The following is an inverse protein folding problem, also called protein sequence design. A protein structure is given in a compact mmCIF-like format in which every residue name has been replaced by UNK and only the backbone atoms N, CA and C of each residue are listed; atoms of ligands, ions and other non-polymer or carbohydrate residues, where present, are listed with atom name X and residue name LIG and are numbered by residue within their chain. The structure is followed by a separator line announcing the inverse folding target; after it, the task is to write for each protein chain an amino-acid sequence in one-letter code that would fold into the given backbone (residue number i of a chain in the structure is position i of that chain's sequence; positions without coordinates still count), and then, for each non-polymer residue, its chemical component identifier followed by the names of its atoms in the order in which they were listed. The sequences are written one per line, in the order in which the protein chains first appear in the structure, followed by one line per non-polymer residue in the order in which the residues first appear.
data_IF_941299828574
#
_entry.id   IF_941299828574
#
_cell.length_a   1.000
_cell.length_b   1.000
_cell.length_c   1.000
_cell.angle_alpha   90.00
_cell.angle_beta   90.00
_cell.angle_gamma   90.00
#
_symmetry.space_group_name_H-M   'P 1'
#
loop_
_entity.id
_entity.type
_entity.pdbx_description
1 polymer ?
#
# COMPACT_ATOMS: atom_id res chain seq x y z
N UNK A 1 22.37 8.80 60.18
CA UNK A 1 23.37 9.39 59.77
C UNK A 1 23.92 9.61 58.51
N UNK A 2 23.87 11.05 57.93
CA UNK A 2 24.29 11.26 56.31
C UNK A 2 25.78 11.26 56.81
N UNK A 3 26.62 10.81 55.68
CA UNK A 3 27.63 11.93 55.04
C UNK A 3 28.06 11.80 53.96
N UNK A 4 28.12 12.93 53.31
CA UNK A 4 28.36 13.54 51.84
C UNK A 4 29.30 13.29 51.27
N UNK A 5 29.85 13.77 50.00
CA UNK A 5 31.11 14.26 49.19
C UNK A 5 31.92 13.28 49.13
N UNK A 6 32.47 13.47 47.52
CA UNK A 6 32.60 14.32 46.55
C UNK A 6 33.76 13.84 45.46
N UNK A 7 33.21 14.88 43.84
CA UNK A 7 33.99 15.31 42.42
C UNK A 7 35.23 15.08 42.69
N UNK A 8 35.79 14.54 41.80
CA UNK A 8 36.62 15.15 40.77
C UNK A 8 38.22 14.03 40.49
N UNK A 9 38.42 13.77 39.00
CA UNK A 9 38.28 14.09 37.99
C UNK A 9 39.80 14.00 37.71
N UNK A 10 40.24 13.92 36.51
CA UNK A 10 41.17 13.96 35.04
C UNK A 10 41.82 12.88 34.05
N UNK A 11 41.62 13.17 32.58
CA UNK A 11 42.42 12.72 31.96
C UNK A 11 42.71 11.42 31.78
N UNK A 12 42.22 10.58 30.51
CA UNK A 12 42.29 10.96 28.95
C UNK A 12 43.73 10.48 28.45
N UNK A 13 43.55 10.04 27.17
CA UNK A 13 44.40 8.76 26.08
C UNK A 13 44.14 7.64 26.01
N UNK A 14 43.22 7.09 24.93
CA UNK A 14 43.34 7.47 23.59
C UNK A 14 44.02 6.13 22.33
N UNK A 15 42.73 5.94 21.99
CA UNK A 15 43.10 4.81 20.86
C UNK A 15 41.62 4.81 19.83
N UNK A 16 41.62 5.75 18.85
CA UNK A 16 41.17 6.40 17.43
C UNK A 16 41.25 5.25 16.60
N UNK A 17 40.51 3.91 16.54
CA UNK A 17 40.27 3.67 15.05
C UNK A 17 38.74 4.08 14.69
N UNK A 18 38.84 4.97 13.59
CA UNK A 18 37.48 5.45 12.42
C UNK A 18 37.57 4.88 11.89
N UNK A 19 36.32 3.51 11.48
CA UNK A 19 35.84 2.80 10.64
C UNK A 19 34.83 3.67 10.22
N UNK A 20 34.68 4.56 9.48
CA UNK A 20 33.19 5.13 8.92
C UNK A 20 32.70 4.26 7.84
N UNK A 21 31.29 3.99 8.31
CA UNK A 21 30.47 4.18 7.16
C UNK A 21 29.27 3.39 6.89
N UNK A 22 28.48 3.26 7.60
CA UNK A 22 26.93 2.75 7.29
C UNK A 22 26.25 4.16 8.21
N UNK A 23 25.40 4.54 7.51
CA UNK A 23 24.14 5.27 8.33
C UNK A 23 22.91 3.84 8.26
N UNK A 24 23.24 3.09 9.80
CA UNK A 24 21.67 2.32 10.17
C UNK A 24 20.79 3.28 10.21
N UNK A 25 20.26 3.51 9.27
CA UNK A 25 18.55 4.31 9.16
C UNK A 25 17.84 3.39 10.02
N UNK A 26 18.16 4.03 10.64
CA UNK A 26 16.66 3.48 12.24
C UNK A 26 15.48 3.47 11.19
N UNK A 27 14.68 2.66 10.87
CA UNK A 27 13.40 2.92 11.06
C UNK A 27 12.74 3.26 12.31
N UNK A 28 12.80 4.48 12.57
CA UNK A 28 11.82 4.97 14.07
C UNK A 28 10.41 4.24 13.63
N UNK A 29 10.55 3.90 14.83
CA UNK A 29 8.97 3.16 15.01
C UNK A 29 7.80 4.36 14.70
N UNK A 30 7.38 4.64 13.85
CA UNK A 30 6.56 5.17 13.64
C UNK A 30 4.89 4.47 13.54
N UNK A 31 4.61 5.17 15.15
CA UNK A 31 3.23 4.76 15.44
C UNK A 31 2.27 5.17 14.26
N UNK A 32 1.85 3.78 13.76
CA UNK A 32 0.33 4.17 12.82
C UNK A 32 -0.74 5.01 13.81
N UNK A 33 -0.95 6.21 13.51
CA UNK A 33 -2.22 6.34 13.98
C UNK A 33 -3.50 6.52 13.93
N UNK A 34 -3.97 5.34 14.29
CA UNK A 34 -4.93 4.72 14.24
C UNK A 34 -6.53 6.33 14.51
N UNK A 35 -7.05 5.98 13.19
CA UNK A 35 -7.83 6.90 13.43
C UNK A 35 -9.48 6.17 13.37
N UNK A 36 -10.00 7.52 14.07
CA UNK A 36 -11.42 7.42 14.40
C UNK A 36 -12.44 7.45 13.36
N UNK A 37 -13.11 6.62 12.92
CA UNK A 37 -14.24 6.64 12.00
C UNK A 37 -15.43 7.24 12.88
N UNK A 38 -16.49 7.82 12.00
CA UNK A 38 -18.23 7.98 12.73
C UNK A 38 -18.42 7.07 13.40
N UNK A 39 -18.17 5.80 13.21
CA UNK A 39 -18.64 4.62 13.82
C UNK A 39 -18.21 4.48 15.45
N UNK A 40 -16.73 5.34 15.75
CA UNK A 40 -16.17 5.10 16.55
C UNK A 40 -15.11 3.90 16.77
N UNK A 41 -14.88 3.19 15.12
CA UNK A 41 -14.15 2.44 15.46
C UNK A 41 -12.48 3.06 14.87
N UNK A 42 -11.50 2.16 15.32
CA UNK A 42 -9.76 3.15 15.88
C UNK A 42 -9.59 1.86 14.27
N UNK A 43 -9.38 2.72 12.61
CA UNK A 43 -8.82 2.20 11.98
C UNK A 43 -7.38 2.53 11.56
N UNK A 44 -6.88 1.30 11.18
CA UNK A 44 -5.56 2.18 10.42
C UNK A 44 -5.95 2.44 9.25
N UNK A 45 -5.28 3.50 8.43
CA UNK A 45 -5.27 3.79 7.19
C UNK A 45 -4.28 3.06 6.28
N UNK A 46 -3.79 2.46 6.83
CA UNK A 46 -2.76 1.44 6.51
C UNK A 46 -3.64 0.25 6.11
N UNK A 47 -4.93 -0.02 6.49
CA UNK A 47 -5.78 -1.67 6.37
C UNK A 47 -7.32 -0.84 5.87
N UNK A 48 -6.99 -0.23 4.81
CA UNK A 48 -7.87 0.05 3.64
C UNK A 48 -7.99 -0.83 2.71
N UNK A 49 -9.20 -1.82 1.93
CA UNK A 49 -8.84 -2.79 1.01
C UNK A 49 -8.96 -1.76 -0.17
N UNK A 50 -8.76 -2.55 -1.19
CA UNK A 50 -8.97 -2.56 -3.00
C UNK A 50 -10.32 -2.58 -2.90
N UNK A 51 -11.24 -1.38 -3.61
CA UNK A 51 -12.59 -1.24 -3.46
C UNK A 51 -13.17 -0.76 -2.38
N UNK A 52 -12.58 -0.08 -1.14
CA UNK A 52 -13.45 0.04 -0.51
C UNK A 52 -13.23 1.60 -0.40
N UNK A 53 -13.98 2.24 0.68
CA UNK A 53 -14.04 3.07 0.97
C UNK A 53 -14.38 3.89 2.43
N UNK A 54 -13.42 4.75 2.89
CA UNK A 54 -13.32 4.97 4.71
C UNK A 54 -13.67 6.13 4.65
N UNK A 55 -14.76 6.31 5.37
CA UNK A 55 -15.25 8.10 5.27
C UNK A 55 -14.29 8.69 6.99
N UNK A 56 -14.26 9.58 6.88
CA UNK A 56 -13.07 10.16 8.14
C UNK A 56 -13.89 11.92 8.18
N UNK A 57 -13.66 11.85 9.41
CA UNK A 57 -14.40 13.56 10.24
C UNK A 57 -13.09 14.24 11.13
N UNK A 58 -12.95 15.51 11.10
CA UNK A 58 -11.89 16.29 11.64
C UNK A 58 -10.51 15.31 12.05
N UNK A 59 -10.20 15.40 11.04
CA UNK A 59 -8.58 14.73 10.66
C UNK A 59 -7.68 15.89 10.45
N UNK A 60 -6.69 15.63 11.37
CA UNK A 60 -5.61 16.73 11.55
C UNK A 60 -4.18 15.97 11.67
N UNK A 61 -3.13 16.74 11.23
CA UNK A 61 -1.97 16.38 11.57
C UNK A 61 -1.47 15.22 10.63
N UNK A 62 -0.30 14.61 10.80
CA UNK A 62 0.28 13.75 9.21
C UNK A 62 0.11 12.19 9.77
N UNK A 63 -0.45 11.50 8.75
CA UNK A 63 -0.90 10.27 9.05
C UNK A 63 -0.66 9.66 7.42
N UNK A 64 -0.25 8.43 8.05
CA UNK A 64 0.63 7.46 6.65
C UNK A 64 -0.59 6.76 5.84
N UNK A 65 -1.03 7.05 4.73
CA UNK A 65 -1.77 6.24 3.77
C UNK A 65 -0.69 5.99 2.20
N UNK A 66 -1.27 4.76 1.95
CA UNK A 66 -0.22 3.98 0.85
C UNK A 66 0.65 4.54 0.44
N UNK A 67 1.24 4.40 1.54
CA UNK A 67 3.00 4.34 1.35
C UNK A 67 3.41 5.66 1.24
N UNK A 68 3.05 6.82 1.87
CA UNK A 68 2.99 8.22 1.98
C UNK A 68 2.84 8.70 2.95
N UNK A 69 3.36 9.85 3.74
CA UNK A 69 3.21 10.73 4.66
C UNK A 69 2.07 12.21 4.19
N UNK A 70 0.84 11.95 4.58
CA UNK A 70 0.17 12.55 4.55
C UNK A 70 -0.29 13.64 5.53
N UNK A 71 -0.25 15.16 4.95
CA UNK A 71 -0.63 15.89 6.66
C UNK A 71 -2.17 16.53 6.07
N UNK A 72 -3.19 16.14 7.21
CA UNK A 72 -4.11 16.72 7.09
C UNK A 72 -4.76 18.08 8.14
N UNK A 73 -5.26 19.03 7.65
CA UNK A 73 -6.08 20.22 8.27
C UNK A 73 -7.23 20.12 8.63
N UNK A 74 -8.08 20.24 9.34
CA UNK A 74 -9.31 20.37 9.52
C UNK A 74 -10.03 19.15 8.69
N UNK A 75 -9.20 18.22 8.17
CA UNK A 75 -9.98 17.50 6.83
C UNK A 75 -11.07 16.55 7.42
N UNK A 76 -11.89 16.50 6.58
CA UNK A 76 -12.98 15.26 6.14
C UNK A 76 -13.49 14.91 4.95
N UNK A 77 -13.96 13.89 4.21
CA UNK A 77 -13.64 13.42 3.47
C UNK A 77 -14.11 11.89 3.26
N UNK A 78 -13.17 10.96 2.53
CA UNK A 78 -12.73 9.85 1.81
C UNK A 78 -11.69 9.48 1.56
N UNK A 79 -11.09 8.51 1.88
CA UNK A 79 -10.67 7.73 1.40
C UNK A 79 -10.37 6.57 0.75
N UNK A 80 -9.61 5.93 -0.58
CA UNK A 80 -10.49 4.69 -0.90
C UNK A 80 -9.12 4.05 -1.71
N UNK A 81 -9.04 2.90 -2.27
CA UNK A 81 -8.17 2.46 -2.95
C UNK A 81 -8.40 2.05 -4.02
N UNK A 82 -8.37 1.62 -5.46
CA UNK A 82 -8.56 1.60 -6.68
C UNK A 82 -7.57 0.47 -7.19
N UNK A 83 -7.62 -0.48 -7.74
CA UNK A 83 -6.92 -1.82 -8.51
C UNK A 83 -5.28 -0.64 -8.92
N UNK A 84 -5.66 0.59 -9.29
CA UNK A 84 -4.42 1.23 -9.87
C UNK A 84 -3.91 2.92 -9.48
N UNK A 85 -4.58 2.79 -8.20
CA UNK A 85 -4.31 4.47 -7.44
C UNK A 85 -5.08 3.77 -5.96
N UNK A 86 -4.43 4.97 -4.63
CA UNK A 86 -5.44 5.17 -3.52
C UNK A 86 -5.65 6.85 -3.92
N UNK A 87 -6.65 6.99 -3.39
CA UNK A 87 -7.50 8.45 -3.43
C UNK A 87 -7.79 8.95 -2.10
N UNK A 88 -7.77 10.38 -2.00
CA UNK A 88 -8.21 11.31 -1.00
C UNK A 88 -9.21 12.12 -1.27
N UNK A 89 -10.77 11.76 -1.31
CA UNK A 89 -11.44 13.07 -1.63
C UNK A 89 -11.74 14.05 -0.45
N UNK A 90 -11.56 15.31 -0.93
CA UNK A 90 -11.73 16.35 0.31
C UNK A 90 -12.85 17.00 0.29
N UNK A 91 -14.15 16.89 1.34
CA UNK A 91 -15.15 17.45 1.47
C UNK A 91 -15.25 18.64 2.19
N UNK A 92 -14.09 18.96 3.23
CA UNK A 92 -13.46 19.94 4.41
C UNK A 92 -12.01 19.98 4.69
N UNK A 93 -11.64 21.04 5.10
CA UNK A 93 -10.28 21.45 5.11
C UNK A 93 -9.60 20.69 4.27
N UNK A 94 -8.49 20.37 4.35
CA UNK A 94 -6.91 19.97 3.31
C UNK A 94 -6.29 18.76 3.31
N UNK A 95 -6.01 18.04 2.39
CA UNK A 95 -4.91 16.95 2.46
C UNK A 95 -4.23 17.36 1.90
N UNK A 96 -2.50 17.21 2.34
CA UNK A 96 -1.24 17.57 1.60
C UNK A 96 -0.11 16.53 1.12
N UNK A 97 0.80 16.31 0.24
CA UNK A 97 1.59 15.31 0.34
C UNK A 97 2.42 16.06 -0.72
N UNK A 98 3.90 16.09 -0.18
CA UNK A 98 4.79 17.08 -0.81
C UNK A 98 4.22 18.42 -0.87
N UNK A 99 4.26 18.62 -2.43
CA UNK A 99 4.00 20.02 -2.95
C UNK A 99 2.17 20.33 -3.35
N UNK A 100 1.93 18.79 -3.92
CA UNK A 100 0.21 18.93 -3.94
C UNK A 100 -0.61 19.01 -2.33
N UNK A 101 -1.18 19.89 -2.43
CA UNK A 101 -2.30 20.37 -1.79
C UNK A 101 -4.06 20.58 -2.30
N UNK A 102 -4.85 19.38 -1.68
CA UNK A 102 -5.81 19.33 -1.66
C UNK A 102 -6.78 19.58 -1.40
N UNK A 103 -7.85 20.82 -1.54
CA UNK A 103 -9.09 21.21 -0.95
C UNK A 103 -10.66 20.84 -1.53
N UNK A 104 -11.79 21.17 -0.30
CA UNK A 104 -12.41 20.67 -0.66
C UNK A 104 -13.46 21.00 -2.11
N UNK A 105 -13.62 19.66 -2.73
CA UNK A 105 -14.01 19.48 -4.15
C UNK A 105 -12.64 19.04 -5.01
N UNK A 106 -11.66 18.46 -4.44
CA UNK A 106 -10.55 18.06 -5.13
C UNK A 106 -10.22 16.66 -4.04
N UNK A 107 -9.47 16.06 -5.58
CA UNK A 107 -9.36 14.71 -4.96
C UNK A 107 -7.64 14.83 -4.94
N UNK A 108 -6.89 13.65 -4.05
CA UNK A 108 -5.36 13.52 -3.86
C UNK A 108 -5.21 12.36 -4.56
N UNK A 109 -4.66 12.18 -5.51
CA UNK A 109 -4.42 10.83 -6.48
C UNK A 109 -3.02 10.07 -6.08
N UNK A 110 -3.16 8.83 -5.21
CA UNK A 110 -1.41 8.51 -4.92
C UNK A 110 -1.03 7.39 -6.30
N UNK A 111 -0.55 7.33 -7.12
CA UNK A 111 -0.41 6.06 -7.73
C UNK A 111 0.52 5.46 -6.79
N UNK A 112 0.72 3.77 -7.04
CA UNK A 112 1.98 3.03 -6.76
C UNK A 112 3.11 3.47 -6.91
N UNK A 113 3.95 2.53 -6.20
CA UNK A 113 5.66 2.78 -6.77
C UNK A 113 6.70 3.90 -6.10
N UNK A 114 5.72 4.83 -5.24
CA UNK A 114 6.52 6.08 -4.83
C UNK A 114 6.38 7.13 -5.66
N UNK A 115 5.49 6.96 -7.08
CA UNK A 115 5.31 7.74 -7.94
C UNK A 115 4.20 9.26 -8.11
N UNK A 116 4.67 10.46 -7.84
CA UNK A 116 4.36 11.37 -7.56
C UNK A 116 3.08 11.68 -7.89
N UNK A 117 2.26 11.80 -6.16
CA UNK A 117 0.95 12.42 -5.96
C UNK A 117 0.71 13.65 -7.27
N UNK A 118 -0.30 13.73 -7.51
CA UNK A 118 -1.30 14.34 -8.07
C UNK A 118 -2.72 15.06 -7.55
N UNK A 119 -3.21 16.23 -7.76
CA UNK A 119 -4.32 16.41 -7.24
C UNK A 119 -5.51 16.67 -8.48
N UNK A 120 -6.39 16.39 -8.39
CA UNK A 120 -7.56 16.71 -9.61
C UNK A 120 -8.85 17.18 -8.84
N UNK A 121 -9.82 17.46 -9.42
CA UNK A 121 -11.16 17.58 -8.94
C UNK A 121 -12.03 16.74 -9.63
N UNK A 122 -13.07 16.20 -8.40
CA UNK A 122 -14.08 14.90 -8.65
C UNK A 122 -15.26 15.31 -8.66
N UNK A 123 -16.15 14.45 -9.07
CA UNK A 123 -17.41 14.82 -9.30
C UNK A 123 -18.54 14.38 -8.32
N UNK A 124 -18.60 15.98 -7.22
CA UNK A 124 -19.16 14.78 -6.00
C UNK A 124 -20.35 15.03 -5.94
N UNK A 125 -21.55 15.42 -7.00
CA UNK A 125 -22.50 15.30 -7.27
C UNK A 125 -22.84 13.65 -7.52
N UNK A 126 -22.35 12.90 -8.27
CA UNK A 126 -22.09 11.52 -8.54
C UNK A 126 -21.37 10.79 -8.10
N UNK A 127 -20.60 11.16 -7.16
CA UNK A 127 -20.12 10.48 -5.85
C UNK A 127 -20.93 10.42 -4.40
N UNK A 128 -21.81 11.64 -4.28
CA UNK A 128 -23.13 11.38 -3.25
C UNK A 128 -24.19 10.13 -3.50
N UNK A 129 -24.56 10.43 -5.54
CA UNK A 129 -25.63 9.92 -5.70
C UNK A 129 -24.89 8.01 -5.84
N UNK A 130 -24.22 7.70 -6.16
CA UNK A 130 -23.57 6.08 -5.72
C UNK A 130 -23.96 5.71 -4.35
N UNK A 131 -24.41 6.23 -3.22
CA UNK A 131 -24.05 6.33 -1.86
C UNK A 131 -25.25 5.41 -1.14
N UNK A 132 -25.63 4.41 -0.85
CA UNK A 132 -26.59 4.02 -0.29
C UNK A 132 -27.38 4.66 0.59
N UNK A 133 -28.88 4.26 0.88
CA UNK A 133 -29.45 5.04 2.78
C UNK A 133 -28.77 4.67 3.69
N UNK A 134 -28.25 3.45 3.80
CA UNK A 134 -27.38 2.78 4.95
C UNK A 134 -26.16 3.56 5.03
N UNK A 135 -25.27 3.92 4.41
CA UNK A 135 -23.82 4.40 4.26
C UNK A 135 -24.34 5.84 4.34
N UNK A 136 -25.46 6.17 3.86
CA UNK A 136 -25.97 7.72 4.29
C UNK A 136 -25.95 7.85 5.48
N UNK A 137 -26.80 6.86 6.16
CA UNK A 137 -27.00 6.93 7.43
C UNK A 137 -25.99 7.13 8.90
N UNK A 138 -25.23 6.16 7.99
CA UNK A 138 -24.21 6.11 8.78
C UNK A 138 -22.90 7.19 8.70
N UNK A 139 -23.07 7.57 7.96
CA UNK A 139 -21.67 8.71 7.27
C UNK A 139 -22.66 10.23 7.13
N UNK A 140 -23.67 10.45 8.39
CA UNK A 140 -24.68 11.97 7.85
C UNK A 140 -24.13 13.27 7.53
N UNK A 141 -23.02 13.34 8.55
CA UNK A 141 -21.97 14.74 8.80
C UNK A 141 -20.81 15.08 7.57
N UNK A 142 -20.89 13.62 6.77
CA UNK A 142 -19.69 13.79 5.91
C UNK A 142 -20.66 13.94 4.37
N UNK A 143 -22.26 13.03 4.45
CA UNK A 143 -22.43 13.41 3.26
C UNK A 143 -22.89 14.59 3.56
N UNK A 144 -23.36 15.01 3.84
CA UNK A 144 -23.47 16.08 3.91
C UNK A 144 -22.51 17.59 3.79
N UNK A 145 -21.09 17.16 4.41
CA UNK A 145 -19.81 17.82 3.82
C UNK A 145 -20.24 17.68 2.14
N UNK A 146 -19.89 16.81 1.71
CA UNK A 146 -20.02 16.58 -0.24
C UNK A 146 -21.01 16.78 -0.33
N UNK A 147 -22.59 16.87 0.06
CA UNK A 147 -23.75 17.87 -0.81
C UNK A 147 -23.24 19.26 -0.80
N UNK A 148 -22.49 19.98 -0.17
CA UNK A 148 -22.15 20.99 0.07
C UNK A 148 -21.15 21.69 -1.63
N UNK A 149 -20.05 20.74 -1.15
CA UNK A 149 -19.20 20.97 -2.14
C UNK A 149 -19.82 20.45 -3.73
N UNK A 150 -20.77 19.42 -3.79
CA UNK A 150 -21.62 19.15 -5.25
C UNK A 150 -22.40 20.82 -5.27
N UNK A 151 -23.02 21.35 -4.32
CA UNK A 151 -23.88 22.68 -4.81
C UNK A 151 -23.00 23.77 -4.97
N UNK A 152 -21.47 23.63 -4.65
CA UNK A 152 -20.69 24.53 -5.02
C UNK A 152 -20.20 24.63 -6.26
N UNK A 153 -19.77 22.75 -6.76
CA UNK A 153 -19.59 22.46 -7.78
C UNK A 153 -20.27 23.09 -8.92
N UNK A 154 -21.70 22.57 -9.22
CA UNK A 154 -22.83 23.15 -9.71
C UNK A 154 -23.34 24.44 -9.88
N UNK A 155 -22.91 25.62 -8.36
CA UNK A 155 -23.31 27.06 -8.74
C UNK A 155 -21.94 27.47 -9.85
N UNK A 156 -20.62 27.28 -9.67
CA UNK A 156 -20.02 27.51 -10.47
C UNK A 156 -19.74 26.82 -11.50
N UNK A 157 -20.26 25.83 -11.98
CA UNK A 157 -20.84 25.12 -13.77
C UNK A 157 -21.60 26.36 -13.81
N UNK A 158 -22.68 26.54 -13.50
CA UNK A 158 -24.16 27.52 -13.93
C UNK A 158 -23.33 29.12 -14.34
N UNK A 159 -22.13 29.63 -13.83
CA UNK A 159 -21.62 30.50 -13.88
C UNK A 159 -20.77 30.48 -14.97
N UNK A 160 -20.71 29.32 -15.62
CA UNK A 160 -19.18 29.22 -16.45
C UNK A 160 -17.85 29.24 -16.29
N UNK A 161 -18.07 29.27 -14.72
CA UNK A 161 -16.07 28.91 -14.30
C UNK A 161 -15.33 27.74 -14.42
N UNK A 162 -16.60 26.79 -14.51
CA UNK A 162 -16.04 25.31 -14.48
C UNK A 162 -16.80 24.57 -15.49
N UNK A 163 -15.67 23.61 -16.50
CA UNK A 163 -15.79 22.27 -17.18
C UNK A 163 -16.40 21.45 -16.05
N UNK A 164 -16.78 20.04 -16.77
CA UNK A 164 -17.37 18.86 -16.01
C UNK A 164 -15.85 18.47 -15.59
N UNK A 165 -15.80 17.79 -14.52
CA UNK A 165 -14.39 17.45 -14.13
C UNK A 165 -14.73 15.68 -14.62
N UNK A 166 -12.94 15.79 -14.75
CA UNK A 166 -13.02 14.31 -15.61
C UNK A 166 -12.41 12.74 -14.80
N UNK A 167 -12.51 13.30 -13.81
CA UNK A 167 -12.27 11.83 -12.54
C UNK A 167 -13.72 11.64 -12.28
N UNK A 168 -14.29 10.65 -12.64
CA UNK A 168 -15.32 9.23 -11.97
C UNK A 168 -15.05 8.78 -10.95
N UNK A 169 -15.38 8.93 -9.13
CA UNK A 169 -14.73 8.01 -8.25
C UNK A 169 -15.82 6.54 -8.61
N UNK A 170 -16.98 7.04 -8.92
CA UNK A 170 -17.92 6.11 -8.58
C UNK A 170 -17.70 4.78 -9.68
N UNK A 171 -16.97 5.30 -10.90
CA UNK A 171 -16.21 4.26 -11.92
C UNK A 171 -15.04 4.39 -12.06
N UNK A 172 -13.56 3.79 -11.35
CA UNK A 172 -12.24 3.74 -11.70
C UNK A 172 -12.59 2.49 -12.16
N UNK A 173 -12.35 2.12 -14.03
CA UNK A 173 -12.79 1.09 -14.58
C UNK A 173 -14.13 0.64 -14.47
N UNK A 174 -14.38 -0.02 -15.82
CA UNK A 174 -16.22 -0.70 -15.90
C UNK A 174 -15.85 -1.67 -14.48
N UNK A 175 -16.95 -1.97 -13.91
CA UNK A 175 -17.25 -2.29 -12.58
C UNK A 175 -16.56 -3.67 -12.64
N UNK A 176 -16.94 -4.67 -13.33
CA UNK A 176 -15.92 -6.00 -14.17
C UNK A 176 -14.65 -5.90 -14.50
N UNK A 177 -14.08 -5.45 -15.12
CA UNK A 177 -12.62 -4.99 -14.89
C UNK A 177 -12.28 -5.06 -13.70
N UNK A 178 -12.45 -3.88 -13.15
CA UNK A 178 -11.88 -3.28 -11.77
C UNK A 178 -12.31 -4.99 -10.73
N UNK A 179 -13.23 -5.14 -10.97
CA UNK A 179 -13.02 -6.82 -10.06
C UNK A 179 -12.40 -7.44 -10.34
N UNK A 180 -11.96 -7.91 -12.16
CA UNK A 180 -11.31 -8.86 -12.27
C UNK A 180 -9.82 -8.64 -11.75
N UNK A 181 -9.63 -6.77 -11.77
CA UNK A 181 -8.18 -7.07 -11.78
C UNK A 181 -7.73 -6.65 -9.81
N UNK A 182 -9.09 -6.47 -9.45
CA UNK A 182 -8.67 -6.85 -7.68
C UNK A 182 -8.86 -8.22 -7.41
N UNK A 183 -9.09 -9.14 -8.27
CA UNK A 183 -9.33 -10.23 -8.00
C UNK A 183 -7.45 -10.80 -7.63
N UNK A 184 -6.69 -10.06 -8.68
CA UNK A 184 -5.28 -10.21 -9.07
C UNK A 184 -4.37 -9.73 -8.18
N UNK A 185 -4.52 -8.28 -7.91
CA UNK A 185 -3.45 -7.58 -7.24
C UNK A 185 -4.54 -6.69 -6.29
N UNK A 186 -5.39 -7.11 -5.83
CA UNK A 186 -6.61 -6.81 -4.40
C UNK A 186 -6.08 -7.34 -3.41
N UNK A 187 -5.19 -8.44 -3.21
CA UNK A 187 -4.60 -9.07 -1.78
C UNK A 187 -3.59 -8.32 -1.25
N UNK A 188 -3.74 -8.35 0.04
CA UNK A 188 -3.44 -7.55 0.73
C UNK A 188 -1.90 -7.20 1.00
N UNK A 189 -1.11 -8.47 0.83
CA UNK A 189 0.54 -8.34 0.81
C UNK A 189 0.41 -7.65 -0.67
N UNK A 190 0.45 -8.00 -1.98
CA UNK A 190 0.43 -7.37 -2.83
C UNK A 190 0.17 -5.85 -2.82
N UNK A 191 -1.11 -5.39 -2.33
CA UNK A 191 -1.05 -4.14 -2.34
C UNK A 191 -0.09 -3.28 -0.99
N UNK A 192 0.04 -4.03 -0.27
CA UNK A 192 1.13 -3.30 0.63
C UNK A 192 2.46 -3.14 -0.04
N UNK A 193 3.15 -3.90 -0.61
CA UNK A 193 4.03 -4.08 -1.87
C UNK A 193 3.84 -2.73 -2.61
N UNK A 194 2.98 -2.27 -3.30
CA UNK A 194 2.91 -1.42 -4.33
C UNK A 194 2.91 -0.62 -4.06
N UNK A 195 2.22 -0.03 -2.85
CA UNK A 195 2.38 0.96 -1.52
C UNK A 195 3.24 1.49 -0.60
N UNK A 196 4.15 0.52 -0.90
CA UNK A 196 5.73 0.54 0.24
C UNK A 196 6.59 1.79 0.21
N UNK A 197 6.10 2.97 -1.23
CA UNK A 197 6.81 3.74 -0.85
C UNK A 197 8.13 3.75 -2.05
N UNK A 198 8.57 2.06 -2.48
CA UNK A 198 9.70 1.95 -3.46
C UNK A 198 9.43 2.08 -4.71
N UNK A 199 10.89 2.97 -5.07
CA UNK A 199 10.60 3.79 -6.36
C UNK A 199 11.50 3.05 -7.59
N UNK A 200 12.39 2.22 -7.07
CA UNK A 200 12.82 1.21 -8.14
C UNK A 200 12.47 0.16 -8.33
N UNK A 201 12.30 -0.20 -9.46
CA UNK A 201 12.13 -1.68 -9.50
C UNK A 201 12.73 -2.87 -8.92
N UNK A 202 13.78 -3.05 -9.10
CA UNK A 202 14.67 -4.11 -7.82
C UNK A 202 14.20 -4.01 -6.38
N UNK A 203 14.21 -2.90 -6.31
CA UNK A 203 13.18 -2.83 -4.83
C UNK A 203 11.70 -3.51 -4.60
N UNK A 204 11.37 -3.37 -5.46
CA UNK A 204 9.73 -4.16 -5.52
C UNK A 204 9.82 -5.70 -5.92
N UNK A 205 10.65 -6.24 -6.88
CA UNK A 205 11.29 -7.28 -7.00
C UNK A 205 11.73 -7.81 -5.53
N UNK A 206 12.73 -7.43 -5.10
CA UNK A 206 13.46 -7.74 -3.78
C UNK A 206 11.98 -8.06 -2.97
N UNK A 207 11.41 -6.92 -2.75
CA UNK A 207 10.45 -7.12 -1.54
C UNK A 207 9.40 -8.09 -2.11
N UNK A 208 9.33 -8.51 -3.43
CA UNK A 208 8.51 -9.82 -3.44
C UNK A 208 8.78 -11.12 -3.08
N UNK A 209 10.07 -11.09 -3.76
CA UNK A 209 11.05 -12.16 -3.26
C UNK A 209 10.84 -12.48 -1.51
N UNK A 210 11.72 -11.27 -0.64
CA UNK A 210 11.60 -11.81 0.29
C UNK A 210 10.42 -12.28 1.44
N UNK A 211 9.23 -11.32 0.80
CA UNK A 211 7.87 -11.54 1.47
C UNK A 211 7.65 -12.87 1.07
N UNK A 212 8.28 -13.63 -0.03
CA UNK A 212 7.48 -14.71 -1.18
C UNK A 212 8.34 -15.81 -0.39
N UNK A 213 9.35 -15.96 0.11
CA UNK A 213 10.49 -16.80 0.82
C UNK A 213 10.25 -16.87 2.46
N UNK A 214 9.70 -15.83 2.55
CA UNK A 214 9.56 -15.79 4.19
C UNK A 214 8.29 -16.50 4.33
N UNK A 215 7.43 -16.52 3.89
CA UNK A 215 6.27 -17.09 3.74
C UNK A 215 5.73 -18.31 3.46
N UNK A 216 6.91 -18.87 2.25
CA UNK A 216 7.09 -20.38 2.15
C UNK A 216 7.51 -20.40 3.61
N UNK A 217 8.58 -20.34 4.01
CA UNK A 217 9.14 -20.45 5.42
C UNK A 217 8.05 -20.52 6.27
N UNK A 218 7.26 -19.51 6.97
CA UNK A 218 6.65 -19.23 7.48
C UNK A 218 5.02 -20.40 7.33
N UNK A 219 5.31 -20.76 6.49
CA UNK A 219 4.15 -21.61 5.96
C UNK A 219 2.66 -21.15 5.54
N UNK A 220 2.57 -19.81 5.03
CA UNK A 220 1.85 -18.76 4.76
C UNK A 220 1.32 -19.29 3.48
N UNK A 221 0.33 -19.98 3.09
CA UNK A 221 0.15 -20.75 1.84
C UNK A 221 -1.03 -19.10 0.95
N UNK A 222 -1.36 -18.23 1.63
CA UNK A 222 -1.86 -17.19 1.26
C UNK A 222 -1.47 -16.26 0.53
N UNK A 223 -0.15 -16.14 1.75
CA UNK A 223 0.92 -14.86 1.19
C UNK A 223 1.65 -15.38 -0.31
N UNK A 224 2.15 -16.61 0.04
CA UNK A 224 2.38 -17.19 -1.20
C UNK A 224 1.82 -17.45 -2.35
N UNK A 225 0.30 -18.09 -2.34
CA UNK A 225 -0.57 -18.07 -3.53
C UNK A 225 -0.58 -16.59 -4.07
N UNK A 226 -0.89 -15.42 -3.37
CA UNK A 226 -1.38 -13.72 -3.44
C UNK A 226 0.30 -13.37 -4.57
N UNK A 227 1.08 -14.07 -4.34
CA UNK A 227 2.51 -13.80 -4.88
C UNK A 227 3.17 -14.63 -5.62
N UNK A 228 2.44 -15.74 -6.15
CA UNK A 228 2.69 -16.64 -7.24
C UNK A 228 1.93 -15.64 -8.95
N UNK A 229 2.59 -16.30 -10.00
CA UNK A 229 1.88 -16.00 -11.23
C UNK A 229 0.81 -16.42 -11.50
N UNK A 230 -0.67 -15.46 -11.53
CA UNK A 230 -1.97 -15.71 -11.85
C UNK A 230 -2.38 -16.29 -12.91
N UNK A 231 -1.02 -15.94 -14.42
CA UNK A 231 -1.05 -16.25 -15.33
C UNK A 231 -1.67 -17.91 -15.46
N UNK A 232 -1.19 -18.77 -15.20
CA UNK A 232 -1.16 -20.56 -15.41
C UNK A 232 -3.01 -21.05 -14.61
N UNK A 233 -3.75 -20.11 -13.60
CA UNK A 233 -5.10 -20.12 -13.11
C UNK A 233 -5.84 -19.50 -13.49
N UNK A 234 -5.51 -18.41 -14.70
CA UNK A 234 -7.00 -17.50 -14.71
C UNK A 234 -6.30 -15.69 -15.46
N UNK A 235 -4.93 -15.94 -15.40
CA UNK A 235 -4.50 -14.26 -16.04
C UNK A 235 -4.93 -13.38 -15.38
N UNK A 236 -5.37 -12.49 -15.84
CA UNK A 236 -6.27 -11.43 -15.60
C UNK A 236 -7.36 -11.25 -14.77
N UNK A 237 -8.01 -12.14 -14.88
CA UNK A 237 -9.15 -12.41 -13.81
C UNK A 237 -9.15 -14.04 -12.87
N UNK A 238 -8.79 -13.60 -11.73
CA UNK A 238 -9.10 -15.06 -10.50
C UNK A 238 -10.69 -15.69 -10.00
N UNK A 239 -11.36 -15.01 -10.75
CA UNK A 239 -12.79 -15.05 -10.24
C UNK A 239 -13.28 -16.32 -10.60
N UNK A 240 -14.41 -16.61 -10.01
CA UNK A 240 -15.16 -18.35 -10.58
C UNK A 240 -13.57 -19.55 -10.09
N UNK A 241 -12.81 -19.51 -9.44
CA UNK A 241 -12.14 -20.92 -8.59
C UNK A 241 -11.00 -20.46 -8.88
N UNK A 242 -10.40 -19.70 -10.02
CA UNK A 242 -9.24 -19.66 -9.95
C UNK A 242 -7.98 -19.49 -8.88
N UNK A 243 -8.73 -18.36 -8.02
CA UNK A 243 -7.83 -18.08 -6.89
C UNK A 243 -7.89 -19.64 -5.82
N UNK A 244 -8.58 -19.82 -6.01
CA UNK A 244 -8.46 -21.33 -4.95
C UNK A 244 -7.91 -22.86 -5.30
N UNK A 245 -7.23 -22.95 -6.91
CA UNK A 245 -6.30 -23.64 -7.39
C UNK A 245 -5.01 -22.81 -7.48
N UNK A 246 -4.80 -21.60 -7.40
CA UNK A 246 -3.48 -21.16 -6.84
C UNK A 246 -3.56 -20.92 -5.53
N UNK A 247 -4.10 -21.24 -4.77
CA UNK A 247 -3.82 -21.47 -3.10
C UNK A 247 -3.65 -23.42 -2.80
N UNK A 248 -4.42 -23.79 -3.51
CA UNK A 248 -3.98 -25.47 -3.76
C UNK A 248 -2.31 -25.72 -4.26
N UNK A 249 -1.95 -25.20 -5.32
CA UNK A 249 -0.90 -25.09 -5.48
C UNK A 249 0.03 -24.30 -4.64
N UNK A 250 -0.31 -23.58 -3.89
CA UNK A 250 0.54 -22.71 -2.94
C UNK A 250 1.36 -24.03 -1.71
N UNK A 251 0.07 -24.40 -1.08
CA UNK A 251 0.27 -25.75 -0.47
C UNK A 251 0.81 -27.21 -0.57
N UNK A 252 1.07 -27.04 -2.13
CA UNK A 252 1.64 -27.77 -2.75
C UNK A 252 3.32 -27.66 -2.72
N UNK A 253 3.27 -26.50 -2.93
CA UNK A 253 4.75 -25.90 -3.11
C UNK A 253 5.11 -26.27 -1.18
N UNK A 254 4.76 -25.81 -0.55
CA UNK A 254 4.99 -25.52 0.88
C UNK A 254 5.63 -26.61 1.33
N UNK A 255 4.35 -27.84 1.12
CA UNK A 255 4.66 -29.28 1.59
C UNK A 255 5.88 -30.13 0.63
N UNK A 256 6.56 -30.13 -0.28
CA UNK A 256 7.32 -29.99 -1.67
C UNK A 256 8.53 -30.43 -0.89
N UNK A 257 9.24 -29.58 0.39
CA UNK A 257 10.75 -29.71 0.71
C UNK A 257 10.47 -28.51 1.87
N UNK A 258 11.71 -28.95 2.48
CA UNK A 258 11.54 -28.06 3.68
C UNK A 258 12.76 -26.58 3.37
N UNK A 259 11.19 -25.50 3.06
CA UNK A 259 11.73 -24.50 3.00
C UNK A 259 12.95 -23.61 3.58
N UNK A 260 12.82 -24.02 5.08
CA UNK A 260 13.74 -23.60 6.06
C UNK A 260 15.49 -23.48 5.89
N UNK A 261 16.16 -25.00 5.15
CA UNK A 261 16.69 -25.57 4.89
C UNK A 261 17.30 -24.56 3.69
N UNK A 262 16.43 -24.32 3.42
CA UNK A 262 16.59 -23.25 0.77
C UNK A 262 17.31 -21.98 1.32
N UNK A 263 16.38 -21.66 2.22
CA UNK A 263 16.15 -20.04 2.02
C UNK A 263 17.09 -19.62 4.07
N UNK A 264 17.21 -20.47 4.76
CA UNK A 264 17.36 -20.12 5.74
C UNK A 264 17.76 -18.54 5.82
N UNK A 265 18.79 -17.91 6.67
CA UNK A 265 19.54 -16.58 6.39
C UNK A 265 20.32 -16.06 5.48
N UNK A 266 19.83 -16.96 4.22
CA UNK A 266 20.60 -16.02 2.92
C UNK A 266 19.64 -15.42 2.48
N UNK A 267 20.88 -13.94 1.86
CA UNK A 267 20.17 -13.19 1.62
C UNK A 267 20.11 -13.46 -0.30
N UNK A 268 18.73 -12.75 -1.16
CA UNK A 268 18.60 -13.06 -2.37
C UNK A 268 20.09 -12.14 -2.67
N UNK A 269 20.16 -12.95 -3.80
CA UNK A 269 21.35 -12.10 -4.86
C UNK A 269 20.38 -11.98 -6.31
N UNK A 270 20.22 -10.55 -6.93
CA UNK A 270 19.42 -10.76 -8.35
C UNK A 270 20.73 -10.72 -9.21
N UNK A 271 20.59 -12.17 -10.00
CA UNK A 271 21.61 -12.31 -11.36
C UNK A 271 21.39 -12.51 -12.58
N UNK A 272 19.75 -11.62 -12.75
CA UNK A 272 20.26 -11.07 -14.67
C UNK A 272 18.68 -9.57 -14.03
N UNK A 273 18.97 -8.85 -15.25
CA UNK A 273 18.35 -7.58 -15.14
C UNK A 273 16.70 -8.54 -15.63
N UNK A 274 16.09 -9.66 -16.15
CA UNK A 274 15.06 -10.18 -16.32
C UNK A 274 14.21 -10.50 -15.14
N UNK A 275 14.68 -10.21 -13.89
CA UNK A 275 13.81 -10.56 -12.48
C UNK A 275 14.04 -11.95 -11.95
N UNK A 276 15.25 -12.49 -12.44
CA UNK A 276 15.24 -13.54 -11.54
C UNK A 276 16.56 -13.70 -10.62
N UNK A 277 16.37 -14.00 -9.38
CA UNK A 277 17.06 -13.99 -8.25
C UNK A 277 17.15 -15.68 -7.24
N UNK A 278 18.76 -15.78 -6.83
CA UNK A 278 19.16 -16.63 -6.80
C UNK A 278 19.55 -16.50 -5.06
N UNK A 279 19.43 -17.50 -4.36
CA UNK A 279 19.56 -18.04 -3.24
C UNK A 279 20.52 -19.28 -2.98
N UNK A 280 21.68 -19.29 -2.60
CA UNK A 280 23.06 -20.19 -2.37
C UNK A 280 22.94 -20.65 -1.10
N UNK A 281 22.86 -21.91 -0.42
CA UNK A 281 23.28 -22.14 0.73
C UNK A 281 24.23 -23.73 0.60
N UNK A 282 25.02 -23.45 1.03
CA UNK A 282 25.80 -24.03 0.72
C UNK A 282 26.30 -24.66 -0.53
N UNK A 283 26.00 -26.15 -1.14
CA UNK A 283 25.82 -26.44 -2.49
C UNK A 283 24.71 -26.19 -3.03
N UNK A 284 23.33 -26.48 -2.37
CA UNK A 284 22.21 -25.81 -3.14
C UNK A 284 22.06 -25.11 -3.61
N UNK A 285 21.17 -24.46 -4.87
CA UNK A 285 21.09 -23.51 -5.73
C UNK A 285 19.46 -23.08 -5.85
N UNK A 286 18.76 -22.09 -5.29
CA UNK A 286 17.42 -22.12 -5.40
C UNK A 286 17.53 -20.93 -6.36
N UNK A 287 16.47 -20.99 -7.64
CA UNK A 287 16.50 -20.10 -8.62
C UNK A 287 15.17 -19.74 -8.74
N UNK A 288 14.92 -18.46 -8.13
CA UNK A 288 13.45 -17.53 -8.52
C UNK A 288 13.72 -17.10 -9.31
N UNK A 289 12.07 -16.69 -10.54
CA UNK A 289 12.06 -16.14 -11.82
C UNK A 289 10.69 -15.51 -11.68
N UNK A 290 10.82 -14.25 -11.86
CA UNK A 290 9.66 -13.02 -11.67
C UNK A 290 9.24 -12.81 -13.23
N UNK A 291 8.09 -12.92 -13.10
CA UNK A 291 7.08 -11.89 -14.18
C UNK A 291 6.60 -11.01 -14.06
N UNK A 292 6.52 -9.61 -15.18
CA UNK A 292 5.65 -9.02 -14.47
C UNK A 292 4.18 -8.91 -15.53
N UNK A 293 3.01 -8.67 -14.46
CA UNK A 293 1.32 -9.24 -14.95
C UNK A 293 0.55 -7.84 -14.53
N UNK A 294 0.30 -6.91 -15.63
CA UNK A 294 0.17 -5.57 -15.53
C UNK A 294 0.89 -4.44 -15.20
N UNK A 295 0.64 -3.86 -13.53
CA UNK A 295 2.20 -3.42 -13.08
C UNK A 295 2.75 -3.36 -12.20
N UNK A 296 2.15 -5.13 -11.60
CA UNK A 296 2.68 -5.59 -10.63
C UNK A 296 4.14 -6.64 -11.02
N UNK A 297 4.63 -7.47 -10.20
CA UNK A 297 5.74 -8.50 -10.44
C UNK A 297 5.38 -9.69 -9.88
N UNK A 298 5.09 -11.05 -9.98
CA UNK A 298 4.59 -12.29 -9.77
C UNK A 298 5.98 -13.49 -9.85
N UNK A 299 6.02 -13.98 -8.95
CA UNK A 299 6.72 -15.74 -9.15
C UNK A 299 6.32 -16.40 -10.20
N UNK A 300 6.73 -16.23 -11.41
CA UNK A 300 6.57 -17.35 -12.43
C UNK A 300 6.95 -18.50 -11.55
N UNK A 301 8.30 -19.24 -11.69
CA UNK A 301 8.23 -20.47 -10.80
C UNK A 301 9.59 -20.10 -9.73
N UNK A 302 10.41 -21.26 -9.34
CA UNK A 302 11.20 -21.51 -8.14
C UNK A 302 11.62 -22.96 -8.63
N UNK A 303 12.80 -22.74 -9.10
CA UNK A 303 14.02 -23.93 -9.63
C UNK A 303 14.97 -24.15 -8.35
N UNK A 304 14.80 -25.49 -7.76
CA UNK A 304 15.73 -25.59 -6.91
C UNK A 304 17.09 -27.09 -7.59
N UNK A 305 18.17 -26.86 -7.94
CA UNK A 305 19.00 -27.30 -7.74
C UNK A 305 20.13 -28.21 -6.92
N UNK A 306 20.68 -28.89 -7.16
CA UNK A 306 21.63 -29.50 -6.45
C UNK A 306 23.30 -29.34 -6.81
#
# INVERSE_FOLDING_TARGET
MANRSLFRGLTAIGVLTVLSGLPLSAFAGQTSAAVKTNTGETISLKSTRTGDQTFIQNLDGAHDFAGNEVAFSGFSGAFGMASDMAYILVAKGTASIGSQKAKPGEVLILPPYGRRGSKQRYDAKRFIQAWSEEAIDANRDVYARFQRVAKKQRMAMFFGRYESTSFNVAAPGSSSQELARRSVVGADVVTEIRFSGAREPSDIERTVVDKFTSALVAEDAQTVASLMDPTPFGGADLRGGADGARLLTAHQLISSQNWSQRFGDVAPTRVSENGNWQFVNGKTRTLLSLRPVGDFVFIQSINTGA
#
